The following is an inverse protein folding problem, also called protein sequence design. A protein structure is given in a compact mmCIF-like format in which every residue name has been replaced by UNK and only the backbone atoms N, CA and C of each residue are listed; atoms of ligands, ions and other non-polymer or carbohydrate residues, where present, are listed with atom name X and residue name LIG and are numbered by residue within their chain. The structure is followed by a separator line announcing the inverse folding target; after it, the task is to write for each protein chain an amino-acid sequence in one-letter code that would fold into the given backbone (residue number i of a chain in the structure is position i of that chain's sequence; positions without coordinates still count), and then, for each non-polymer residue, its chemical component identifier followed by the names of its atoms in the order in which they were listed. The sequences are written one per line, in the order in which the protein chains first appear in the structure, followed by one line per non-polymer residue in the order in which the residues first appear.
data_IF_527531499014
#
_entry.id   IF_527531499014
#
_cell.length_a   1.000
_cell.length_b   1.000
_cell.length_c   1.000
_cell.angle_alpha   90.00
_cell.angle_beta   90.00
_cell.angle_gamma   90.00
#
_symmetry.space_group_name_H-M   'P 1'
#
loop_
_entity.id
_entity.type
_entity.pdbx_description
1 polymer ?
#
# COMPACT_ATOMS: atom_id res chain seq x y z
N UNK A 1 -58.07 33.13 -60.39
CA UNK A 1 -58.78 32.35 -61.17
C UNK A 1 -57.33 31.67 -62.12
N UNK A 2 -56.95 30.11 -62.06
CA UNK A 2 -56.71 29.47 -63.23
C UNK A 2 -55.95 28.01 -62.44
N UNK A 3 -56.46 27.11 -62.54
CA UNK A 3 -55.81 25.88 -62.19
C UNK A 3 -54.88 25.64 -63.35
N UNK A 4 -53.73 24.31 -63.02
CA UNK A 4 -53.17 23.84 -63.92
C UNK A 4 -53.00 22.15 -63.17
N UNK A 5 -53.25 21.36 -63.49
CA UNK A 5 -53.41 20.21 -62.99
C UNK A 5 -51.75 19.33 -63.00
N UNK A 6 -51.78 18.47 -62.53
CA UNK A 6 -50.41 17.49 -62.83
C UNK A 6 -50.29 16.47 -63.43
N UNK A 7 -49.37 16.48 -64.12
CA UNK A 7 -49.14 14.76 -65.17
C UNK A 7 -48.81 13.64 -64.20
N UNK A 8 -49.03 12.77 -64.45
CA UNK A 8 -48.36 12.21 -63.92
C UNK A 8 -47.32 10.83 -65.32
N UNK A 9 -46.28 10.57 -64.32
CA UNK A 9 -44.98 10.40 -65.47
C UNK A 9 -45.06 8.49 -64.58
N UNK A 10 -45.40 7.72 -65.22
CA UNK A 10 -44.87 6.13 -65.15
C UNK A 10 -43.69 5.62 -64.75
N UNK A 11 -43.44 5.03 -63.61
CA UNK A 11 -42.62 4.33 -63.28
C UNK A 11 -41.63 3.32 -64.41
N UNK A 12 -40.22 3.74 -64.51
CA UNK A 12 -39.65 2.63 -65.57
C UNK A 12 -38.92 1.17 -64.31
N UNK A 13 -38.80 -0.09 -65.18
CA UNK A 13 -38.17 -1.05 -64.17
C UNK A 13 -36.83 -0.99 -63.98
N UNK A 14 -36.60 -1.00 -62.56
CA UNK A 14 -35.09 -1.12 -62.63
C UNK A 14 -34.55 -2.87 -62.23
N UNK A 15 -33.38 -2.57 -63.45
CA UNK A 15 -32.60 -4.74 -63.39
C UNK A 15 -32.00 -4.45 -62.02
N UNK A 16 -32.51 -5.42 -61.60
CA UNK A 16 -31.90 -6.01 -60.39
C UNK A 16 -30.54 -6.51 -60.96
N UNK A 17 -28.84 -5.70 -60.00
CA UNK A 17 -27.93 -6.10 -60.32
C UNK A 17 -27.27 -7.05 -59.17
N UNK A 18 -27.06 -8.32 -59.33
CA UNK A 18 -26.73 -9.12 -58.30
C UNK A 18 -25.65 -9.36 -57.55
N UNK A 19 -24.99 -8.35 -56.41
CA UNK A 19 -23.59 -8.12 -56.59
C UNK A 19 -23.48 -9.24 -55.20
N UNK A 20 -22.57 -10.46 -55.53
CA UNK A 20 -22.33 -11.24 -54.67
C UNK A 20 -20.97 -10.84 -53.84
N UNK A 21 -21.90 -10.48 -52.43
CA UNK A 21 -20.73 -10.49 -51.27
C UNK A 21 -20.29 -11.60 -50.77
N UNK A 22 -19.03 -11.89 -51.12
CA UNK A 22 -18.34 -12.98 -50.02
C UNK A 22 -17.91 -12.46 -49.16
N UNK A 23 -18.78 -13.12 -48.22
CA UNK A 23 -18.45 -13.06 -46.42
C UNK A 23 -17.42 -13.10 -46.26
N UNK A 24 -16.07 -13.11 -45.98
CA UNK A 24 -14.86 -13.45 -45.16
C UNK A 24 -15.15 -13.62 -44.11
N UNK A 25 -15.49 -14.63 -43.38
CA UNK A 25 -15.22 -14.36 -41.58
C UNK A 25 -14.29 -15.10 -41.09
N UNK A 26 -13.35 -14.09 -40.73
CA UNK A 26 -11.91 -14.23 -40.09
C UNK A 26 -12.49 -14.27 -38.64
N UNK A 27 -12.61 -15.77 -38.25
CA UNK A 27 -13.22 -16.07 -37.21
C UNK A 27 -11.56 -15.67 -36.66
N UNK A 28 -11.50 -14.55 -35.80
CA UNK A 28 -10.38 -13.71 -34.25
C UNK A 28 -10.79 -14.86 -33.60
N UNK A 29 -9.81 -15.96 -33.10
CA UNK A 29 -10.15 -16.81 -31.92
C UNK A 29 -8.95 -16.36 -30.92
N UNK A 30 -9.84 -15.41 -29.87
CA UNK A 30 -9.29 -14.44 -29.40
C UNK A 30 -8.64 -15.73 -28.11
N UNK A 31 -7.77 -15.90 -27.91
CA UNK A 31 -6.87 -16.90 -27.62
C UNK A 31 -6.72 -16.14 -25.91
N UNK A 32 -7.66 -15.91 -25.12
CA UNK A 32 -7.76 -15.67 -23.60
C UNK A 32 -6.67 -16.29 -23.26
N UNK A 33 -5.87 -16.42 -22.72
CA UNK A 33 -4.50 -16.63 -21.50
C UNK A 33 -5.97 -16.57 -20.54
N UNK A 34 -6.08 -17.77 -20.15
CA UNK A 34 -6.70 -17.90 -18.61
C UNK A 34 -5.83 -16.86 -18.14
N UNK A 35 -6.06 -15.44 -17.11
CA UNK A 35 -5.48 -14.79 -15.93
C UNK A 35 -5.40 -16.29 -14.97
N UNK A 36 -3.95 -16.22 -15.07
CA UNK A 36 -3.06 -17.32 -14.02
C UNK A 36 -3.47 -17.06 -12.15
N UNK A 37 -4.98 -17.56 -12.03
CA UNK A 37 -4.93 -17.21 -10.70
C UNK A 37 -3.97 -17.47 -9.80
N UNK A 38 -3.57 -16.19 -8.88
CA UNK A 38 -2.26 -16.05 -8.18
C UNK A 38 -2.58 -17.18 -6.94
N UNK A 39 -1.79 -18.30 -7.45
CA UNK A 39 -1.51 -19.29 -6.00
C UNK A 39 -1.46 -18.51 -5.02
N UNK A 40 -2.96 -18.75 -3.81
CA UNK A 40 -3.12 -18.46 -2.57
C UNK A 40 -2.31 -19.35 -1.60
N UNK A 41 -2.08 -20.35 -2.27
CA UNK A 41 -0.80 -21.33 -1.01
C UNK A 41 0.26 -20.81 -0.34
N UNK A 42 0.08 -21.17 0.83
CA UNK A 42 1.51 -20.32 1.64
C UNK A 42 1.69 -22.06 1.72
N UNK A 43 3.58 -21.59 1.23
CA UNK A 43 4.49 -22.64 1.33
C UNK A 43 5.55 -21.82 2.24
N UNK A 44 5.55 -22.60 3.15
CA UNK A 44 7.37 -22.92 3.93
C UNK A 44 8.62 -22.35 2.87
N UNK A 45 9.27 -21.65 3.48
CA UNK A 45 10.68 -21.25 3.09
C UNK A 45 11.62 -21.18 3.52
N UNK A 46 12.78 -21.58 3.73
CA UNK A 46 14.00 -21.06 4.65
C UNK A 46 14.05 -19.28 4.65
N UNK A 47 14.92 -18.71 6.07
CA UNK A 47 14.80 -17.27 6.50
C UNK A 47 15.55 -16.81 5.22
N UNK A 48 15.07 -15.91 4.23
CA UNK A 48 15.95 -15.15 3.42
C UNK A 48 16.90 -14.57 4.18
N UNK A 49 18.31 -14.68 3.32
CA UNK A 49 19.09 -13.40 3.74
C UNK A 49 18.94 -12.22 3.72
N UNK A 50 19.12 -11.20 4.68
CA UNK A 50 18.65 -9.89 4.90
C UNK A 50 19.80 -8.50 4.83
N UNK A 51 20.68 -8.82 4.15
CA UNK A 51 22.03 -8.24 4.11
C UNK A 51 21.45 -7.13 4.45
N UNK A 52 22.45 -6.00 5.53
CA UNK A 52 22.02 -4.69 5.84
C UNK A 52 21.05 -4.52 7.11
N UNK A 53 20.16 -5.87 7.45
CA UNK A 53 19.57 -5.72 8.35
C UNK A 53 19.96 -5.07 9.37
N UNK A 54 20.00 -4.04 10.48
CA UNK A 54 20.10 -3.28 11.54
C UNK A 54 19.11 -3.64 12.79
N UNK A 55 19.35 -4.39 13.59
CA UNK A 55 18.88 -5.03 14.68
C UNK A 55 18.15 -3.32 15.58
N UNK A 56 16.94 -3.12 15.74
CA UNK A 56 16.71 -1.96 16.46
C UNK A 56 16.72 -1.99 18.25
N UNK A 57 17.21 -2.99 18.58
CA UNK A 57 17.45 -3.24 20.13
C UNK A 57 16.34 -2.74 21.03
N UNK A 58 14.83 -2.85 20.44
CA UNK A 58 14.04 -2.45 21.41
C UNK A 58 13.62 -3.98 22.21
N UNK A 59 14.69 -4.67 22.43
CA UNK A 59 14.02 -6.04 22.58
C UNK A 59 13.07 -7.15 22.13
N UNK A 60 13.32 -8.42 22.79
CA UNK A 60 11.81 -9.60 22.71
C UNK A 60 10.71 -9.21 22.43
N UNK A 61 10.01 -9.64 21.82
CA UNK A 61 8.40 -9.67 22.30
C UNK A 61 8.53 -10.38 23.30
N UNK A 62 7.73 -9.79 24.38
CA UNK A 62 7.43 -10.58 25.82
C UNK A 62 6.51 -11.57 25.72
N UNK A 63 6.92 -13.10 25.86
CA UNK A 63 6.34 -14.10 26.41
C UNK A 63 6.08 -14.53 25.01
N UNK A 64 7.04 -14.40 23.81
CA UNK A 64 6.89 -14.67 22.70
C UNK A 64 7.59 -16.48 22.50
N UNK A 65 6.73 -17.36 22.23
CA UNK A 65 7.61 -18.46 22.13
C UNK A 65 7.51 -19.30 20.94
N UNK A 66 6.95 -18.89 19.63
CA UNK A 66 7.53 -18.88 18.94
C UNK A 66 8.22 -18.65 17.78
N UNK A 67 9.11 -18.94 17.03
CA UNK A 67 10.75 -18.79 16.12
C UNK A 67 10.04 -18.04 14.92
N UNK A 68 10.55 -16.83 14.56
CA UNK A 68 10.21 -16.02 13.20
C UNK A 68 10.66 -17.15 12.39
N UNK A 69 9.80 -17.24 11.42
CA UNK A 69 9.23 -18.20 9.82
C UNK A 69 9.21 -17.56 8.63
N UNK A 70 9.30 -17.91 7.95
CA UNK A 70 9.06 -17.38 6.31
C UNK A 70 8.30 -18.29 5.91
N UNK A 71 7.41 -17.44 4.63
CA UNK A 71 6.36 -18.58 4.27
C UNK A 71 6.84 -17.97 2.42
N UNK A 72 6.02 -18.41 1.17
CA UNK A 72 5.90 -17.39 0.19
C UNK A 72 4.21 -17.99 0.23
N UNK A 73 3.53 -16.50 -0.29
CA UNK A 73 2.14 -17.08 -0.67
C UNK A 73 1.92 -15.83 -1.89
N UNK A 74 0.98 -16.03 -3.19
CA UNK A 74 0.87 -14.60 -3.73
C UNK A 74 1.73 -14.56 -4.95
N UNK A 75 3.51 -15.55 -4.56
CA UNK A 75 4.23 -14.99 -5.48
C UNK A 75 5.08 -14.03 -4.58
N UNK A 76 4.70 -13.68 -3.46
CA UNK A 76 5.47 -13.33 -2.85
C UNK A 76 6.21 -13.68 -1.25
N UNK A 77 6.85 -12.74 -0.76
CA UNK A 77 7.68 -13.24 0.70
C UNK A 77 6.96 -12.61 2.05
N UNK A 78 6.96 -13.73 3.02
CA UNK A 78 6.12 -12.89 4.02
C UNK A 78 6.94 -13.13 5.42
N UNK A 79 7.19 -12.49 6.45
CA UNK A 79 8.20 -13.24 7.40
C UNK A 79 6.54 -13.22 8.27
N UNK A 80 6.67 -14.14 9.93
CA UNK A 80 5.97 -14.40 10.41
C UNK A 80 6.20 -14.41 11.86
N UNK A 81 5.71 -14.47 12.71
CA UNK A 81 6.39 -14.98 14.63
C UNK A 81 7.66 -14.06 14.91
N UNK A 82 7.89 -12.10 13.92
CA UNK A 82 8.91 -11.29 14.14
C UNK A 82 9.17 -11.54 15.52
N UNK A 83 10.00 -11.39 16.85
CA UNK A 83 10.10 -11.43 17.90
C UNK A 83 11.17 -9.92 18.08
N UNK A 84 12.15 -9.75 17.36
CA UNK A 84 13.16 -8.69 17.15
C UNK A 84 12.99 -8.14 15.85
N UNK A 85 12.89 -6.45 16.39
CA UNK A 85 12.98 -5.76 15.55
C UNK A 85 13.58 -5.47 14.24
N UNK A 86 14.18 -5.21 13.37
CA UNK A 86 14.98 -4.79 12.33
C UNK A 86 14.77 -3.79 11.09
N UNK A 87 15.86 -3.37 11.14
CA UNK A 87 15.36 -1.72 9.51
C UNK A 87 16.29 -2.13 8.72
N UNK A 88 15.77 -2.52 7.77
CA UNK A 88 16.38 -2.90 6.47
C UNK A 88 16.93 -1.16 5.47
N UNK A 89 17.60 -0.99 5.67
CA UNK A 89 18.29 0.37 4.28
C UNK A 89 18.24 0.10 2.76
N UNK A 90 17.34 1.08 2.50
CA UNK A 90 17.41 0.61 0.20
C UNK A 90 17.64 2.34 0.17
N UNK A 91 19.43 2.29 0.24
CA UNK A 91 19.62 3.85 -0.20
C UNK A 91 19.78 4.29 -1.85
N UNK A 92 19.44 5.42 -2.20
CA UNK A 92 19.51 5.97 -3.42
C UNK A 92 20.98 6.35 -3.95
N UNK A 93 21.12 6.52 -5.45
CA UNK A 93 22.23 6.70 -5.56
C UNK A 93 22.77 7.78 -5.22
N UNK A 94 24.05 8.43 -4.34
CA UNK A 94 24.47 9.83 -3.69
C UNK A 94 23.97 10.77 -5.18
N UNK A 95 24.44 10.15 -6.17
CA UNK A 95 24.12 11.84 -7.45
C UNK A 95 22.50 12.01 -7.19
N UNK A 96 21.91 11.32 -7.01
CA UNK A 96 20.05 11.12 -6.86
C UNK A 96 19.81 11.50 -5.57
N UNK A 97 20.99 11.36 -4.69
CA UNK A 97 19.87 11.46 -3.76
C UNK A 97 19.14 12.79 -3.23
N UNK A 98 18.08 12.94 -2.58
CA UNK A 98 16.99 14.12 -2.42
C UNK A 98 16.77 14.31 -0.87
N UNK A 99 17.68 13.77 -0.10
CA UNK A 99 17.84 14.19 1.22
C UNK A 99 16.59 13.93 2.08
N UNK A 100 15.24 13.47 0.72
CA UNK A 100 14.41 12.62 2.07
C UNK A 100 14.36 11.07 2.26
N UNK A 101 13.12 10.61 3.05
CA UNK A 101 13.63 9.18 3.26
C UNK A 101 12.20 9.03 4.07
N UNK A 102 12.04 7.87 3.90
CA UNK A 102 10.67 6.66 4.17
C UNK A 102 10.90 5.42 5.13
N UNK A 103 10.40 5.64 6.49
CA UNK A 103 10.19 4.35 7.27
C UNK A 103 8.93 3.46 6.27
N UNK A 104 8.98 2.32 6.21
CA UNK A 104 8.14 1.64 5.15
C UNK A 104 7.22 0.68 6.21
N UNK A 105 6.53 0.82 6.46
CA UNK A 105 5.62 -0.47 7.45
C UNK A 105 4.91 -1.36 6.17
N UNK A 106 5.28 -2.44 6.27
CA UNK A 106 4.28 -3.58 5.36
C UNK A 106 3.20 -3.96 6.34
N UNK A 107 2.14 -4.42 5.58
CA UNK A 107 0.82 -5.39 6.40
C UNK A 107 1.24 -6.81 6.77
N UNK A 108 -0.25 -6.66 6.97
CA UNK A 108 -0.09 -8.61 7.07
C UNK A 108 -1.13 -8.88 8.67
N UNK A 109 -1.72 -7.80 8.78
CA UNK A 109 -2.88 -7.83 10.21
C UNK A 109 -2.27 -8.22 12.01
N UNK A 110 -1.10 -7.32 11.85
CA UNK A 110 0.13 -7.50 12.41
C UNK A 110 0.88 -9.27 13.07
N UNK A 111 0.32 -10.08 12.61
CA UNK A 111 0.76 -11.75 12.09
C UNK A 111 1.50 -12.15 11.31
N UNK A 112 1.51 -11.22 9.99
CA UNK A 112 3.05 -11.72 9.53
C UNK A 112 2.94 -10.11 8.65
N UNK A 113 4.08 -9.83 8.20
CA UNK A 113 4.67 -9.14 7.30
C UNK A 113 4.52 -9.11 5.61
N UNK A 114 4.58 -8.35 4.64
CA UNK A 114 4.67 -8.57 3.46
C UNK A 114 5.42 -7.89 3.14
N UNK A 115 6.69 -8.50 3.25
CA UNK A 115 7.96 -8.45 3.09
C UNK A 115 8.28 -7.90 2.03
N UNK A 116 8.03 -8.35 0.94
CA UNK A 116 8.78 -8.37 -0.76
C UNK A 116 8.06 -7.08 -1.28
N UNK A 117 6.38 -7.47 -1.03
CA UNK A 117 5.88 -6.43 -2.01
C UNK A 117 5.07 -5.23 -1.48
N UNK A 118 5.14 -5.58 -0.43
CA UNK A 118 4.80 -3.88 0.42
C UNK A 118 6.35 -3.76 1.44
N UNK A 119 7.29 -4.33 2.00
CA UNK A 119 8.53 -3.90 1.94
C UNK A 119 9.48 -3.59 0.99
N UNK A 120 10.21 -4.64 0.63
CA UNK A 120 11.49 -4.48 -0.44
C UNK A 120 11.51 -3.71 -1.62
N UNK A 121 9.62 -4.48 -2.52
CA UNK A 121 9.33 -3.69 -3.48
C UNK A 121 9.43 -2.28 -3.71
N UNK A 122 8.59 -1.80 -2.76
CA UNK A 122 8.24 -0.19 -2.46
C UNK A 122 9.79 0.65 -1.67
N UNK A 123 10.61 -0.13 -1.28
CA UNK A 123 11.69 0.72 -0.91
C UNK A 123 12.81 0.48 -2.14
N UNK A 124 12.72 -0.35 -2.84
CA UNK A 124 13.24 -0.51 -4.36
C UNK A 124 13.04 0.86 -4.96
N UNK A 125 11.96 1.02 -5.23
CA UNK A 125 11.27 1.74 -5.85
C UNK A 125 10.81 3.11 -5.75
N UNK A 126 11.30 3.72 -4.30
CA UNK A 126 11.58 4.86 -3.51
C UNK A 126 13.04 5.35 -3.51
N UNK A 127 14.08 3.76 -3.80
CA UNK A 127 15.50 4.45 -3.98
C UNK A 127 15.61 4.66 -5.16
N UNK A 128 14.70 3.89 -6.25
CA UNK A 128 15.28 4.40 -7.67
C UNK A 128 14.83 5.76 -8.05
N UNK A 129 14.17 6.85 -7.36
CA UNK A 129 13.50 8.00 -7.41
C UNK A 129 14.28 8.98 -6.51
N UNK A 130 15.51 8.46 -5.66
CA UNK A 130 16.05 9.62 -4.99
C UNK A 130 15.27 9.29 -3.51
N UNK A 131 15.12 8.97 -3.07
CA UNK A 131 14.19 8.95 -1.94
C UNK A 131 14.75 7.55 -1.21
N UNK A 132 15.36 8.01 0.10
CA UNK A 132 15.99 6.67 1.08
C UNK A 132 14.94 6.07 1.54
N UNK A 133 14.71 4.94 1.90
CA UNK A 133 13.69 4.06 2.03
C UNK A 133 14.69 2.52 2.79
N UNK A 134 13.55 2.76 3.99
CA UNK A 134 13.66 2.01 5.43
C UNK A 134 12.83 0.58 5.43
N UNK A 135 12.93 -0.53 5.38
CA UNK A 135 12.16 -1.66 5.80
C UNK A 135 12.31 -1.64 7.15
N UNK A 136 10.55 -1.43 7.64
CA UNK A 136 10.54 -1.80 8.77
C UNK A 136 10.11 -3.29 9.39
N UNK A 137 10.67 -4.41 10.00
CA UNK A 137 10.63 -5.75 10.20
C UNK A 137 9.99 -5.68 11.72
N UNK A 138 9.10 -5.16 12.09
CA UNK A 138 8.32 -4.97 13.54
C UNK A 138 8.08 -5.92 14.25
N UNK A 139 7.74 -6.17 15.47
CA UNK A 139 7.42 -7.16 15.88
C UNK A 139 6.08 -7.25 15.84
N UNK A 140 5.66 -8.76 16.28
CA UNK A 140 4.38 -9.37 15.47
C UNK A 140 3.61 -10.43 16.77
N UNK A 141 2.69 -10.21 16.64
CA UNK A 141 1.77 -11.13 17.31
C UNK A 141 2.04 -12.64 17.33
N UNK A 142 1.96 -13.53 17.73
CA UNK A 142 2.46 -14.70 17.89
C UNK A 142 0.95 -15.39 17.17
N UNK A 143 1.70 -16.46 16.46
CA UNK A 143 0.65 -17.39 15.73
C UNK A 143 1.15 -18.50 15.81
N UNK A 144 0.34 -19.70 15.60
CA UNK A 144 1.06 -21.10 15.51
C UNK A 144 2.38 -21.32 14.60
N UNK A 145 3.01 -22.16 15.33
CA UNK A 145 4.25 -22.27 14.43
C UNK A 145 4.29 -23.32 13.42
N UNK A 146 3.53 -23.46 13.02
CA UNK A 146 2.89 -25.12 12.15
C UNK A 146 1.94 -24.12 11.03
N UNK A 147 2.23 -24.05 9.65
CA UNK A 147 1.57 -23.67 8.37
C UNK A 147 0.09 -24.15 8.92
N UNK A 148 -0.42 -24.94 9.00
CA UNK A 148 -1.70 -25.49 9.31
C UNK A 148 -2.47 -24.64 10.14
N UNK A 149 -2.21 -24.48 11.06
CA UNK A 149 -2.58 -23.42 12.13
C UNK A 149 -2.30 -22.41 12.24
N UNK A 150 -1.54 -21.39 11.44
CA UNK A 150 -1.43 -20.52 10.84
C UNK A 150 -2.30 -19.59 9.57
N UNK A 151 -2.60 -20.49 8.91
CA UNK A 151 -3.40 -20.72 7.79
C UNK A 151 -4.74 -20.53 8.63
N UNK A 152 -5.28 -21.71 8.94
CA UNK A 152 -6.31 -21.30 9.72
C UNK A 152 -6.12 -20.31 10.96
N UNK A 153 -5.82 -19.64 11.57
CA UNK A 153 -5.53 -18.17 12.68
C UNK A 153 -5.61 -17.24 11.72
N UNK A 154 -5.11 -17.07 10.08
CA UNK A 154 -5.42 -16.16 9.29
C UNK A 154 -6.96 -16.48 8.49
N UNK A 155 -7.45 -17.16 8.36
CA UNK A 155 -8.60 -17.48 7.66
C UNK A 155 -9.91 -16.44 8.83
N UNK A 156 -9.87 -17.49 9.83
CA UNK A 156 -10.35 -16.71 11.05
C UNK A 156 -10.38 -15.58 11.42
N UNK A 157 -8.99 -14.82 11.45
CA UNK A 157 -9.26 -13.04 11.22
C UNK A 157 -9.80 -12.63 10.58
N UNK A 158 -9.46 -13.03 8.78
CA UNK A 158 -10.29 -12.48 8.04
C UNK A 158 -11.43 -12.18 8.13
N UNK A 159 -12.59 -13.71 8.30
CA UNK A 159 -13.64 -13.89 8.83
C UNK A 159 -14.43 -12.96 9.44
N UNK A 160 -13.51 -12.49 10.49
CA UNK A 160 -14.24 -11.93 12.07
C UNK A 160 -14.20 -10.64 11.37
N UNK A 161 -12.87 -9.89 10.98
CA UNK A 161 -12.58 -8.97 10.51
C UNK A 161 -13.85 -8.06 9.29
N UNK A 162 -14.80 -8.67 8.78
CA UNK A 162 -15.95 -8.61 7.99
C UNK A 162 -16.50 -8.47 8.66
N UNK A 163 -17.32 -8.66 10.19
CA UNK A 163 -18.14 -8.38 11.26
C UNK A 163 -17.61 -7.64 11.98
N UNK A 164 -16.53 -6.95 12.73
CA UNK A 164 -16.84 -6.08 13.22
C UNK A 164 -17.11 -4.49 12.75
N UNK A 165 -17.59 -3.87 13.92
CA UNK A 165 -18.19 -2.51 13.71
C UNK A 165 -16.73 -1.70 13.57
N UNK A 166 -16.29 -1.13 12.39
CA UNK A 166 -15.53 -0.35 11.87
C UNK A 166 -15.53 1.22 12.59
N UNK A 167 -16.15 1.48 13.32
CA UNK A 167 -15.78 2.91 14.09
C UNK A 167 -15.22 2.83 15.72
N UNK A 168 -14.14 2.75 15.27
CA UNK A 168 -13.00 2.72 16.75
C UNK A 168 -13.12 4.37 16.70
N UNK A 169 -13.60 5.15 17.77
CA UNK A 169 -13.10 6.25 18.19
C UNK A 169 -12.23 6.45 19.11
N UNK A 170 -11.38 4.86 19.59
CA UNK A 170 -10.41 4.84 20.46
C UNK A 170 -9.43 4.99 20.14
N UNK A 171 -7.77 5.01 21.36
CA UNK A 171 -6.45 5.75 20.83
C UNK A 171 -5.90 4.65 19.70
N UNK A 172 -5.28 4.43 18.61
CA UNK A 172 -4.74 4.11 17.54
C UNK A 172 -3.67 3.36 18.20
N UNK A 173 -3.04 3.74 19.04
CA UNK A 173 -2.30 2.98 19.68
C UNK A 173 -2.44 1.58 20.53
N UNK A 174 -3.75 1.47 21.05
CA UNK A 174 -4.13 0.41 21.92
C UNK A 174 -3.51 -0.96 20.91
N UNK A 175 -2.80 -1.82 22.05
CA UNK A 175 -2.35 -3.29 21.83
C UNK A 175 -1.35 -2.68 20.94
N UNK A 176 -1.00 -1.64 20.17
CA UNK A 176 0.45 -1.59 19.35
C UNK A 176 1.74 -1.33 20.23
N UNK A 177 1.99 -1.15 21.22
CA UNK A 177 3.02 -0.57 22.70
C UNK A 177 4.25 -1.19 21.76
N UNK A 178 4.33 -2.53 21.35
CA UNK A 178 5.49 -2.95 20.79
C UNK A 178 5.96 -2.41 19.48
N UNK A 179 4.70 -2.31 18.92
CA UNK A 179 5.38 -2.06 17.39
C UNK A 179 5.77 -0.42 16.95
N UNK A 180 4.81 0.42 18.08
CA UNK A 180 5.19 1.62 18.34
C UNK A 180 6.18 2.12 18.78
N UNK A 181 6.95 1.45 19.73
CA UNK A 181 8.14 1.66 20.30
C UNK A 181 9.09 0.77 19.20
N UNK A 182 8.96 -0.20 18.03
CA UNK A 182 9.79 -0.34 17.41
C UNK A 182 10.26 0.56 16.07
N UNK A 183 8.86 1.14 15.37
CA UNK A 183 8.96 2.69 15.02
C UNK A 183 9.38 3.76 15.39
N UNK A 184 9.35 4.47 16.56
CA UNK A 184 10.65 4.96 17.06
C UNK A 184 11.76 4.56 17.22
N UNK A 185 11.98 3.64 17.75
CA UNK A 185 13.50 3.04 17.44
C UNK A 185 14.15 3.59 15.69
N UNK A 186 13.30 3.03 15.25
CA UNK A 186 13.32 3.07 13.31
C UNK A 186 13.74 4.92 13.05
N UNK A 187 12.52 5.55 13.87
CA UNK A 187 12.91 6.77 13.29
C UNK A 187 14.23 7.44 14.17
N UNK A 188 14.51 7.26 15.46
CA UNK A 188 15.59 7.26 16.21
C UNK A 188 16.88 7.22 15.26
N UNK A 189 16.85 5.77 14.69
CA UNK A 189 18.13 5.36 14.18
C UNK A 189 18.51 6.06 12.89
N UNK A 190 17.34 6.54 11.98
CA UNK A 190 17.10 7.26 10.61
C UNK A 190 18.07 8.36 10.85
N UNK A 191 17.23 9.47 12.16
CA UNK A 191 18.06 10.86 12.51
C UNK A 191 19.71 10.39 12.81
N UNK A 192 19.79 9.63 13.76
CA UNK A 192 21.16 9.93 14.28
C UNK A 192 22.14 9.05 13.01
N UNK A 193 21.68 8.76 11.89
CA UNK A 193 22.46 8.27 10.75
C UNK A 193 22.30 9.13 9.73
N UNK A 194 21.63 9.92 9.54
CA UNK A 194 21.40 11.20 8.35
C UNK A 194 22.51 11.50 8.12
N UNK A 195 23.72 11.92 8.54
CA UNK A 195 24.36 12.48 8.09
C UNK A 195 25.28 11.09 6.81
N UNK A 196 25.13 9.92 7.56
CA UNK A 196 26.12 8.74 6.60
C UNK A 196 25.16 8.75 5.25
N UNK A 197 24.03 8.63 5.79
CA UNK A 197 22.95 8.46 4.39
C UNK A 197 22.76 9.50 4.07
N UNK A 198 23.07 10.23 4.03
CA UNK A 198 23.01 11.83 3.19
C UNK A 198 21.42 12.37 3.26
N UNK A 199 20.60 11.96 4.43
CA UNK A 199 19.51 12.22 4.72
C UNK A 199 19.30 13.61 5.60
N UNK A 200 17.82 14.18 5.33
CA UNK A 200 17.91 15.53 5.76
C UNK A 200 17.03 15.16 7.56
N UNK A 201 17.37 15.46 8.46
CA UNK A 201 16.28 14.81 9.36
C UNK A 201 14.85 15.46 9.70
N UNK A 202 15.07 16.22 9.30
CA UNK A 202 13.54 16.64 8.80
C UNK A 202 12.58 16.78 7.69
N UNK A 203 13.09 15.27 7.19
CA UNK A 203 12.17 14.89 5.48
C UNK A 203 12.12 13.60 6.02
N UNK A 204 12.26 13.04 7.05
CA UNK A 204 11.63 11.37 7.13
C UNK A 204 9.89 11.59 7.38
N UNK A 205 9.73 10.86 6.48
CA UNK A 205 8.30 10.36 6.55
C UNK A 205 7.86 8.74 6.99
N UNK A 206 6.96 8.42 7.28
CA UNK A 206 6.37 6.77 7.23
C UNK A 206 5.53 6.38 6.67
N UNK A 207 5.15 5.30 5.62
CA UNK A 207 4.55 4.68 4.41
C UNK A 207 4.05 3.62 5.11
N UNK A 208 2.72 2.92 5.54
CA UNK A 208 2.43 1.85 6.08
C UNK A 208 1.18 1.43 5.11
N UNK A 209 1.29 0.34 4.98
CA UNK A 209 -0.05 -1.03 4.43
C UNK A 209 -0.50 -1.49 5.12
N UNK A 210 -1.81 -1.69 4.78
CA UNK A 210 -3.20 -2.19 5.61
C UNK A 210 -2.81 -2.02 7.56
N UNK A 211 -2.43 -3.46 8.22
CA UNK A 211 -1.82 -2.58 9.56
C UNK A 211 -0.55 -2.05 9.52
N UNK A 212 0.53 -1.94 8.85
CA UNK A 212 1.55 -0.88 8.75
C UNK A 212 0.98 0.15 9.00
N UNK A 213 -0.65 0.65 7.74
CA UNK A 213 -1.56 2.02 7.83
C UNK A 213 -1.38 2.29 9.54
N UNK A 214 -2.27 1.18 10.03
CA UNK A 214 -2.65 1.74 11.12
C UNK A 214 -1.30 1.82 12.67
N UNK A 215 0.04 1.14 12.40
CA UNK A 215 1.27 1.63 12.86
C UNK A 215 1.59 3.19 12.32
N UNK A 216 1.44 3.72 11.17
CA UNK A 216 2.19 4.57 11.11
C UNK A 216 0.72 5.35 11.70
N UNK A 217 -0.46 5.27 11.40
CA UNK A 217 -1.32 6.45 12.50
C UNK A 217 -1.01 6.12 13.98
N UNK A 218 -0.97 5.44 14.41
CA UNK A 218 -0.21 4.79 16.26
C UNK A 218 0.76 5.27 16.26
N UNK A 219 1.69 5.60 15.26
CA UNK A 219 3.01 6.53 15.99
C UNK A 219 3.45 7.71 15.37
N UNK A 220 2.50 8.18 14.52
CA UNK A 220 2.21 9.84 14.05
C UNK A 220 1.78 10.46 15.82
N UNK A 221 0.13 9.90 16.22
CA UNK A 221 -0.74 10.19 17.53
C UNK A 221 -0.01 10.32 18.51
N UNK A 222 0.76 9.12 19.23
CA UNK A 222 0.88 8.63 19.87
C UNK A 222 2.19 8.19 20.34
N UNK A 223 3.18 9.02 19.36
CA UNK A 223 4.92 8.68 19.70
C UNK A 223 5.18 10.36 18.72
N UNK A 224 5.30 11.41 19.74
CA UNK A 224 5.71 12.94 19.46
C UNK A 224 7.16 13.01 19.00
N UNK A 225 8.44 12.18 19.86
CA UNK A 225 9.07 11.92 19.53
C UNK A 225 9.44 11.45 17.90
N UNK A 226 8.91 10.18 17.66
CA UNK A 226 8.57 9.98 16.05
C UNK A 226 8.83 10.96 14.97
N UNK A 227 7.80 11.83 15.34
CA UNK A 227 7.98 13.11 13.97
C UNK A 227 8.10 13.10 12.84
N UNK A 228 6.94 12.82 12.07
CA UNK A 228 7.11 11.92 10.21
C UNK A 228 7.06 13.26 9.86
N UNK A 229 7.70 13.65 8.67
CA UNK A 229 7.63 14.62 8.15
C UNK A 229 6.52 14.91 7.08
N UNK A 230 5.68 13.67 6.86
CA UNK A 230 4.75 13.25 6.13
C UNK A 230 4.15 11.84 6.26
N UNK A 231 3.14 11.38 6.30
CA UNK A 231 2.68 9.93 5.94
C UNK A 231 2.07 9.48 5.18
N UNK A 232 1.85 8.06 5.18
CA UNK A 232 0.93 7.33 3.84
C UNK A 232 0.31 6.69 4.40
N UNK A 233 -1.05 6.45 4.22
CA UNK A 233 -1.97 5.40 4.59
C UNK A 233 -2.41 4.73 3.09
N UNK A 234 -1.64 3.37 2.95
CA UNK A 234 -2.07 2.61 1.91
C UNK A 234 -3.13 1.51 1.99
N UNK A 235 -4.30 1.37 1.85
CA UNK A 235 -5.63 0.53 2.31
C UNK A 235 -5.80 -0.08 4.02
N UNK A 236 -5.34 1.00 4.59
CA UNK A 236 -5.59 1.02 6.45
C UNK A 236 -7.03 1.53 6.30
N UNK A 237 -7.53 1.41 7.59
CA UNK A 237 -8.69 2.06 7.92
C UNK A 237 -8.87 3.52 8.02
N UNK A 238 -10.34 4.12 7.60
CA UNK A 238 -10.32 5.67 7.53
C UNK A 238 -11.47 5.71 8.30
N UNK A 239 -11.26 5.60 9.75
CA UNK A 239 -12.17 5.54 11.39
C UNK A 239 -11.81 6.86 11.79
N UNK A 240 -12.85 7.86 11.61
CA UNK A 240 -12.48 9.48 12.50
C UNK A 240 -11.51 9.23 13.70
N UNK A 241 -10.52 10.31 13.79
CA UNK A 241 -9.92 10.12 14.82
C UNK A 241 -9.53 12.03 15.45
N UNK A 242 -9.29 12.51 16.19
CA UNK A 242 -8.80 13.83 16.71
C UNK A 242 -7.06 13.46 16.00
N UNK A 243 -7.42 14.72 15.42
CA UNK A 243 -5.91 15.39 14.59
C UNK A 243 -5.52 16.08 15.38
N UNK A 244 -3.84 16.18 15.89
CA UNK A 244 -3.00 17.43 16.08
C UNK A 244 -3.27 18.40 15.58
N UNK A 245 -2.94 20.00 15.74
CA UNK A 245 -3.01 20.79 14.88
C UNK A 245 -1.66 21.23 14.13
N UNK A 246 -0.74 19.88 14.38
CA UNK A 246 0.60 19.94 13.80
C UNK A 246 0.62 18.90 13.01
N UNK A 247 -0.33 17.91 13.20
CA UNK A 247 0.01 16.72 12.20
C UNK A 247 0.12 17.11 10.57
N UNK A 248 1.03 15.74 10.52
CA UNK A 248 1.55 16.04 9.37
C UNK A 248 0.83 16.08 7.55
N UNK A 249 1.55 16.06 6.67
CA UNK A 249 0.42 15.44 5.51
C UNK A 249 0.43 14.39 5.50
N UNK A 250 -0.73 14.08 4.85
CA UNK A 250 -1.39 12.53 5.11
C UNK A 250 -1.74 12.06 3.35
N UNK A 251 -0.91 11.52 3.11
CA UNK A 251 -1.35 10.55 1.62
C UNK A 251 -1.69 9.09 1.83
N UNK A 252 -3.43 8.83 1.23
CA UNK A 252 -4.30 8.14 1.29
C UNK A 252 -4.66 7.61 0.08
N UNK A 253 -4.49 6.05 0.36
CA UNK A 253 -4.99 5.12 -1.13
C UNK A 253 -5.80 4.32 -0.76
N UNK A 254 -6.67 3.79 -1.53
CA UNK A 254 -8.15 2.79 -0.94
C UNK A 254 -8.18 1.67 -2.53
N UNK A 255 -9.02 1.31 -2.45
CA UNK A 255 -10.12 0.59 -3.42
C UNK A 255 -11.13 0.98 -2.56
N UNK A 256 -12.11 0.76 -3.64
CA UNK A 256 -13.48 0.41 -3.08
C UNK A 256 -13.75 -0.89 -3.08
N UNK A 257 -13.48 -1.84 -4.02
CA UNK A 257 -13.61 -3.16 -3.64
C UNK A 257 -12.76 -3.80 -2.80
N UNK A 258 -12.36 -3.06 -1.80
CA UNK A 258 -11.31 -3.83 -0.75
C UNK A 258 -12.38 -4.68 0.39
N UNK A 259 -12.28 -5.92 0.93
CA UNK A 259 -13.57 -6.42 1.23
C UNK A 259 -13.17 -6.31 2.49
N UNK A 260 -12.72 -5.60 3.26
CA UNK A 260 -11.91 -5.33 4.97
C UNK A 260 -12.27 -3.98 5.14
N UNK A 261 -11.95 -2.59 3.96
CA UNK A 261 -11.82 -1.32 4.45
C UNK A 261 -13.01 -0.77 3.10
N UNK A 262 -12.92 -1.42 2.13
CA UNK A 262 -13.69 -0.61 0.89
C UNK A 262 -15.53 0.04 1.27
N UNK A 263 -15.84 -0.72 1.93
CA UNK A 263 -17.66 -0.15 2.47
C UNK A 263 -17.40 0.83 4.38
N UNK A 264 -16.37 1.12 4.10
CA UNK A 264 -15.97 1.86 4.79
C UNK A 264 -16.45 4.04 4.53
N UNK A 265 -16.62 4.62 5.75
CA UNK A 265 -16.66 5.75 5.49
C UNK A 265 -15.42 6.39 5.11
N UNK A 266 -15.01 7.80 5.05
CA UNK A 266 -14.12 8.74 4.45
C UNK A 266 -13.68 9.42 5.92
N UNK A 267 -13.90 8.79 7.17
CA UNK A 267 -13.62 9.96 7.87
C UNK A 267 -12.34 10.17 8.45
N UNK A 268 -11.28 9.57 8.19
CA UNK A 268 -10.48 9.77 8.82
C UNK A 268 -9.89 11.17 7.46
N UNK A 269 -10.32 11.08 6.60
CA UNK A 269 -9.70 12.07 5.52
C UNK A 269 -10.63 13.57 5.98
N UNK A 270 -11.41 13.37 6.37
CA UNK A 270 -12.60 14.93 6.75
C UNK A 270 -11.72 14.87 8.18
N UNK A 271 -11.29 14.08 9.36
CA UNK A 271 -11.06 14.39 10.55
C UNK A 271 -9.52 15.43 10.20
N UNK A 272 -8.72 14.77 8.73
CA UNK A 272 -7.15 16.12 8.83
C UNK A 272 -8.01 17.28 7.87
N UNK A 273 -9.22 17.84 6.76
CA UNK A 273 -9.51 18.75 6.44
C UNK A 273 -9.80 19.37 7.45
N UNK A 274 -10.96 19.10 8.57
CA UNK A 274 -11.56 19.85 9.73
C UNK A 274 -10.33 20.32 10.71
N UNK A 275 -9.47 19.20 10.72
CA UNK A 275 -8.09 20.01 11.71
C UNK A 275 -7.20 20.99 10.62
N UNK A 276 -7.56 21.44 9.07
CA UNK A 276 -6.68 22.13 8.71
C UNK A 276 -5.41 22.10 7.62
N UNK A 277 -5.09 20.47 8.07
CA UNK A 277 -3.91 19.90 7.75
C UNK A 277 -3.79 19.57 5.93
N UNK A 278 -3.25 19.25 5.53
CA UNK A 278 -2.75 18.71 4.31
C UNK A 278 -3.12 17.43 4.11
N UNK A 279 -4.22 16.74 3.15
CA UNK A 279 -4.43 15.05 2.88
C UNK A 279 -4.71 15.60 1.17
N UNK A 280 -4.25 14.31 0.65
CA UNK A 280 -4.69 13.53 -0.06
C UNK A 280 -5.28 12.73 -0.09
N UNK A 281 -6.28 12.05 -1.11
CA UNK A 281 -6.77 10.78 -0.89
C UNK A 281 -6.92 10.26 -2.75
N UNK A 282 -6.56 8.97 -2.60
CA UNK A 282 -7.22 8.08 -4.17
C UNK A 282 -7.87 7.10 -3.98
N UNK A 283 -9.68 7.28 -4.01
CA UNK A 283 -10.01 5.95 -4.00
C UNK A 283 -10.28 5.27 -5.44
N UNK A 284 -9.67 3.65 -5.82
CA UNK A 284 -9.70 3.14 -6.72
C UNK A 284 -11.02 2.81 -6.72
N UNK A 285 -11.29 2.35 -8.26
CA UNK A 285 -12.77 1.64 -8.12
C UNK A 285 -12.53 0.27 -8.27
N UNK A 286 -11.44 -0.59 -8.69
CA UNK A 286 -11.17 -2.04 -8.41
C UNK A 286 -9.17 -1.89 -7.93
N UNK A 287 -8.95 -2.91 -6.81
CA UNK A 287 -8.17 -3.33 -6.57
C UNK A 287 -7.52 -4.56 -5.47
N UNK A 288 -8.86 -4.52 -4.46
CA UNK A 288 -8.85 -5.65 -3.73
C UNK A 288 -8.41 -4.47 -2.35
N UNK A 289 -7.73 -5.70 -1.34
CA UNK A 289 -6.89 -5.31 -0.31
C UNK A 289 -5.67 -5.93 -0.45
N UNK A 290 -4.39 -5.01 -0.20
CA UNK A 290 -2.81 -5.70 -0.31
C UNK A 290 -2.53 -5.16 -1.88
N UNK A 291 -3.18 -4.57 -2.48
CA UNK A 291 -2.71 -4.18 -3.62
C UNK A 291 -1.19 -4.00 -4.00
N UNK A 292 -0.50 -3.30 -2.76
CA UNK A 292 0.99 -3.02 -3.06
C UNK A 292 1.81 -2.14 -4.22
N UNK A 293 2.78 -3.45 -4.61
CA UNK A 293 3.62 -3.48 -5.59
C UNK A 293 3.26 -4.36 -6.79
N UNK A 294 2.25 -5.39 -6.49
CA UNK A 294 1.66 -6.33 -7.04
C UNK A 294 0.97 -5.82 -8.43
N UNK A 295 1.77 -6.35 -9.68
CA UNK A 295 0.93 -5.77 -10.76
C UNK A 295 -0.13 -6.44 -11.34
N UNK A 296 -0.99 -5.38 -11.75
CA UNK A 296 -2.81 -5.60 -11.88
C UNK A 296 -3.05 -4.52 -12.85
N UNK A 297 -3.95 -5.13 -13.81
CA UNK A 297 -4.59 -4.64 -15.15
C UNK A 297 -5.83 -3.37 -13.99
N UNK A 298 -5.54 -2.86 -12.99
CA UNK A 298 -6.56 -1.76 -12.20
C UNK A 298 -5.90 -0.60 -11.84
N UNK A 299 -6.89 0.45 -12.00
CA UNK A 299 -5.91 1.05 -11.66
C UNK A 299 -5.42 2.06 -10.79
N UNK A 300 -5.80 0.73 -9.65
CA UNK A 300 -4.80 0.82 -8.82
C UNK A 300 -3.41 0.60 -8.11
N UNK A 301 -2.87 0.03 -9.35
CA UNK A 301 -1.48 0.07 -10.13
C UNK A 301 -0.83 1.40 -9.83
N UNK A 302 -1.30 2.71 -10.48
CA UNK A 302 -1.29 3.97 -10.40
C UNK A 302 -0.61 4.43 -9.10
N UNK A 303 -1.05 4.26 -7.98
CA UNK A 303 -0.73 4.52 -6.52
C UNK A 303 0.47 5.14 -6.19
N UNK A 304 1.35 4.43 -6.52
CA UNK A 304 3.26 4.51 -6.32
C UNK A 304 3.49 6.16 -7.05
N UNK A 305 3.48 5.81 -8.06
CA UNK A 305 2.75 7.05 -8.89
C UNK A 305 2.22 8.11 -8.41
N UNK A 306 1.05 8.42 -7.94
CA UNK A 306 0.38 9.36 -7.66
C UNK A 306 1.57 9.41 -6.21
N UNK A 307 2.01 8.80 -5.08
CA UNK A 307 2.34 9.02 -4.36
C UNK A 307 4.07 9.93 -4.96
N UNK A 308 4.56 9.42 -5.35
CA UNK A 308 6.07 10.52 -6.09
C UNK A 308 5.17 11.24 -6.36
N UNK A 309 4.70 12.04 -6.95
CA UNK A 309 4.01 13.03 -7.67
C UNK A 309 3.63 13.70 -5.94
N UNK A 310 2.42 13.56 -5.44
CA UNK A 310 2.37 14.30 -4.18
C UNK A 310 3.75 14.45 -3.10
N UNK A 311 4.44 13.64 -2.93
CA UNK A 311 5.67 13.95 -2.67
C UNK A 311 7.14 14.86 -3.55
N UNK A 312 6.75 15.09 -4.79
CA UNK A 312 7.63 16.22 -5.75
C UNK A 312 7.07 17.25 -5.56
N UNK A 313 5.05 17.23 -4.93
CA UNK A 313 4.42 18.91 -4.98
C UNK A 313 5.44 19.22 -3.54
N UNK A 314 4.81 18.39 -2.80
CA UNK A 314 5.54 19.17 -1.07
C UNK A 314 7.59 18.95 -1.24
N UNK A 315 7.91 19.18 -2.29
CA UNK A 315 9.19 19.68 -2.57
C UNK A 315 10.13 18.28 -1.59
N UNK A 316 9.56 17.19 -1.03
CA UNK A 316 10.29 16.01 -0.70
C UNK A 316 11.34 15.53 -2.26
N UNK A 317 11.05 15.76 -3.33
CA UNK A 317 11.46 14.80 -4.18
C UNK A 317 13.00 16.31 -5.03
N UNK A 318 13.12 17.40 -4.34
CA UNK A 318 14.18 18.49 -4.88
C UNK A 318 15.62 17.60 -3.78
N UNK A 319 16.46 17.83 -5.11
CA UNK A 319 17.64 17.95 -4.32
C UNK A 319 17.86 18.67 -3.23
N UNK A 320 18.86 18.39 -1.77
CA UNK A 320 18.95 18.84 -1.07
C UNK A 320 20.33 20.13 -1.51
N UNK A 321 19.65 21.05 -1.62
CA UNK A 321 20.57 21.96 -1.73
C UNK A 321 21.61 22.12 -1.10
N UNK A 322 23.43 22.20 -1.87
CA UNK A 322 25.00 21.68 -0.90
C UNK A 322 24.84 23.61 0.28
#
# INVERSE_FOLDING_TARGET
MSMISPTRSAPRPLRRAATLLAAFAIAAASLSTPARAQDDRMTPIAIPAQPGAIPLNTGPLPGATAQESWHRQYGSVFARNVTVATLTPFLPDRARATGAAVIVAPGGGFRTLSMQNEGWDVARALAARGVAAFVLKYRLNQTPADMAGFEESMRRMFSGASRAPRTSSGDPATGLAPQVADARAAFALVRARAPQWNIDPDRIGMLGFSAGAMLTMATTLSAPDARPAFIGNIYGPLASIAVPSDAPPLFVALAADDPLFGDGGFDLVESWRRAKRPVEFHLYEQGGHGFGMYPKETSSTGWFEAFIRWLGMHGYLRSAQP
#
